data_IF_902051404915
#
_entry.id   IF_902051404915
#
_cell.length_a   1.000
_cell.length_b   1.000
_cell.length_c   1.000
_cell.angle_alpha   90.00
_cell.angle_beta   90.00
_cell.angle_gamma   90.00
#
_symmetry.space_group_name_H-M   'P 1'
#
loop_
_entity.id
_entity.type
_entity.pdbx_description
1 polymer ?
#
# COMPACT_ATOMS: atom_id res chain seq x y z
N UNK A 1 0.70 -27.60 5.97
CA UNK A 1 1.80 -26.53 4.68
C UNK A 1 2.94 -26.08 5.52
N UNK A 2 4.08 -25.64 5.15
CA UNK A 2 4.95 -25.35 5.99
C UNK A 2 4.71 -23.43 6.01
N UNK A 3 4.85 -22.95 6.74
CA UNK A 3 4.50 -21.34 7.48
C UNK A 3 5.91 -20.89 6.84
N UNK A 4 5.88 -20.23 6.07
CA UNK A 4 7.35 -19.15 5.57
C UNK A 4 7.88 -18.59 6.62
N UNK A 5 8.79 -18.60 6.99
CA UNK A 5 9.29 -17.91 8.24
C UNK A 5 9.35 -16.30 7.95
N UNK A 6 9.36 -16.08 6.80
CA UNK A 6 9.59 -14.08 6.62
C UNK A 6 7.96 -13.76 5.61
N UNK A 7 7.28 -14.02 5.94
CA UNK A 7 6.21 -12.67 5.10
C UNK A 7 6.30 -11.43 4.28
N UNK A 8 6.32 -11.87 3.03
CA UNK A 8 6.33 -10.37 2.46
C UNK A 8 4.96 -9.39 2.73
N UNK A 9 5.19 -7.97 3.23
CA UNK A 9 3.99 -7.34 3.72
C UNK A 9 3.73 -6.46 2.27
N UNK A 10 1.80 -6.25 1.95
CA UNK A 10 1.44 -5.43 0.91
C UNK A 10 1.38 -4.30 1.72
N UNK A 11 1.35 -2.92 0.45
CA UNK A 11 1.27 -1.83 1.63
C UNK A 11 0.22 -0.57 0.70
N UNK A 12 -0.82 -0.08 1.94
CA UNK A 12 -1.54 0.90 1.17
C UNK A 12 -1.13 2.02 1.61
N UNK A 13 -1.53 3.22 0.65
CA UNK A 13 -1.70 4.91 1.56
C UNK A 13 -2.91 5.21 1.27
N UNK A 14 -3.33 6.04 2.50
CA UNK A 14 -4.42 6.68 2.52
C UNK A 14 -4.20 8.37 1.69
N UNK A 15 -5.11 9.05 1.77
CA UNK A 15 -5.40 9.74 0.76
C UNK A 15 -6.17 11.59 1.67
N UNK A 16 -5.86 11.61 3.50
CA UNK A 16 -6.11 12.78 4.27
C UNK A 16 -5.37 13.64 3.63
N UNK A 17 -6.10 15.13 3.79
CA UNK A 17 -5.78 16.41 3.19
C UNK A 17 -4.52 16.85 4.04
N UNK A 18 -3.67 16.20 5.42
CA UNK A 18 -3.13 16.69 5.61
C UNK A 18 -1.55 16.40 5.46
N UNK A 19 -1.84 15.11 4.62
CA UNK A 19 -0.52 14.43 4.13
C UNK A 19 -0.16 15.13 2.98
N UNK A 20 1.57 14.70 2.31
CA UNK A 20 2.16 15.17 1.56
C UNK A 20 1.93 14.76 0.30
N UNK A 21 2.11 15.71 -0.88
CA UNK A 21 1.38 15.42 -2.27
C UNK A 21 2.41 14.42 -2.81
N UNK A 22 1.96 13.87 -3.72
CA UNK A 22 2.78 12.85 -4.69
C UNK A 22 3.90 12.10 -3.84
N UNK A 23 5.21 12.54 -5.22
CA UNK A 23 6.14 11.78 -4.64
C UNK A 23 6.98 12.94 -3.81
N UNK A 24 6.32 13.65 -3.14
CA UNK A 24 6.80 14.22 -1.71
C UNK A 24 6.45 14.04 -0.77
N UNK A 25 5.50 12.58 -0.48
CA UNK A 25 5.13 11.75 0.46
C UNK A 25 6.33 10.72 0.90
N UNK A 26 6.77 10.73 1.98
CA UNK A 26 7.81 9.36 2.25
C UNK A 26 6.74 7.91 2.21
N UNK A 27 5.26 8.09 2.58
CA UNK A 27 3.82 6.95 2.98
C UNK A 27 4.19 6.61 0.99
N UNK A 28 3.66 7.47 0.13
CA UNK A 28 3.87 7.49 -1.65
C UNK A 28 4.65 6.64 -2.24
N UNK A 29 6.20 7.55 -1.70
CA UNK A 29 7.57 6.60 -2.33
C UNK A 29 7.83 5.41 -1.87
N UNK A 30 7.42 4.95 -0.51
CA UNK A 30 7.40 3.54 0.48
C UNK A 30 6.71 2.70 -0.41
N UNK A 31 5.24 3.02 -0.09
CA UNK A 31 4.21 2.24 -1.09
C UNK A 31 4.79 1.90 -2.41
N UNK A 32 5.09 2.47 -3.13
CA UNK A 32 5.51 2.42 -4.78
C UNK A 32 6.51 1.39 -4.46
N UNK A 33 7.68 1.24 -3.65
CA UNK A 33 8.19 0.17 -3.51
C UNK A 33 8.04 -1.16 -3.08
N UNK A 34 6.97 -1.45 -2.31
CA UNK A 34 6.43 -2.29 -2.11
C UNK A 34 5.57 -3.07 -3.05
N UNK A 35 5.35 -4.31 -3.18
CA UNK A 35 4.06 -5.03 -3.21
C UNK A 35 2.75 -4.83 -3.27
N UNK A 36 2.45 -3.40 -3.42
CA UNK A 36 1.31 -2.49 -2.83
C UNK A 36 0.11 -2.77 -3.62
N UNK A 37 -1.00 -2.37 -2.61
CA UNK A 37 -2.93 -2.65 -3.22
C UNK A 37 -3.22 -1.10 -3.81
N UNK A 38 -3.60 -0.92 -4.31
CA UNK A 38 -4.36 0.44 -4.70
C UNK A 38 -5.92 0.52 -4.32
N UNK A 39 -6.19 0.24 -2.79
CA UNK A 39 -7.47 -0.07 -2.62
C UNK A 39 -8.38 -1.43 -3.20
N UNK A 40 -8.38 -1.45 -4.54
CA UNK A 40 -8.99 -2.35 -4.98
C UNK A 40 -8.14 -3.83 -5.29
N UNK A 41 -7.36 -4.18 -5.51
CA UNK A 41 -7.06 -5.21 -5.72
C UNK A 41 -5.47 -5.52 -5.34
N UNK A 42 -5.49 -6.88 -4.85
CA UNK A 42 -3.70 -7.21 -4.69
C UNK A 42 -3.09 -7.39 -5.52
N UNK A 43 -3.03 -7.20 -6.57
CA UNK A 43 -2.38 -7.71 -7.98
C UNK A 43 -2.45 -6.46 -8.66
N UNK A 44 -2.74 -5.22 -8.20
CA UNK A 44 -2.73 -3.74 -8.86
C UNK A 44 -1.78 -3.24 -8.76
N UNK A 45 -0.26 -3.25 -8.98
CA UNK A 45 0.82 -2.56 -8.46
C UNK A 45 0.27 -0.67 -8.12
N UNK A 46 0.50 -0.53 -6.65
CA UNK A 46 0.78 0.96 -6.44
C UNK A 46 1.12 1.99 -7.08
N UNK A 47 0.39 3.04 -7.79
CA UNK A 47 0.97 3.96 -8.57
C UNK A 47 0.85 5.31 -7.91
N UNK A 48 2.08 5.91 -7.68
CA UNK A 48 1.85 7.35 -7.29
C UNK A 48 1.35 8.58 -7.95
N UNK A 49 0.06 9.21 -7.75
CA UNK A 49 -0.49 10.01 -8.79
C UNK A 49 -0.06 11.53 -7.57
N UNK A 50 1.10 12.59 -8.87
CA UNK A 50 1.08 13.96 -7.99
C UNK A 50 0.30 14.57 -7.69
N UNK A 51 -1.05 14.26 -8.21
CA UNK A 51 -1.89 14.94 -7.57
C UNK A 51 -2.85 14.92 -6.11
N UNK A 52 -2.20 13.67 -5.62
CA UNK A 52 -3.21 12.95 -4.06
C UNK A 52 -2.11 13.17 -3.30
N UNK A 53 -2.69 13.70 -2.30
CA UNK A 53 -2.31 13.47 -1.09
C UNK A 53 -1.80 12.36 0.13
N UNK A 54 -0.74 12.58 0.33
CA UNK A 54 -0.41 10.65 1.15
C UNK A 54 -0.11 11.11 2.31
N UNK A 55 -1.09 10.41 3.49
CA UNK A 55 -0.55 10.75 4.71
C UNK A 55 -0.07 9.85 5.87
N UNK A 56 -0.88 8.89 5.86
CA UNK A 56 -0.54 7.45 6.41
C UNK A 56 -0.53 6.17 5.11
N UNK A 57 0.86 5.04 5.62
CA UNK A 57 0.63 3.92 4.92
C UNK A 57 0.46 3.05 6.04
N UNK A 58 -0.11 1.72 5.16
CA UNK A 58 -0.80 0.68 6.20
C UNK A 58 0.07 -0.47 5.53
N UNK A 59 0.48 -1.57 6.50
CA UNK A 59 0.49 -2.50 5.71
C UNK A 59 -0.08 -3.78 6.20
N UNK A 60 0.02 -4.15 5.34
CA UNK A 60 -0.82 -6.30 5.51
C UNK A 60 -0.21 -7.23 5.11
N UNK A 61 -0.52 -8.32 5.43
CA UNK A 61 0.20 -9.34 4.90
C UNK A 61 0.13 -9.86 3.40
N UNK A 62 1.10 -9.55 2.31
CA UNK A 62 0.77 -10.09 1.03
C UNK A 62 0.17 -11.60 0.90
N UNK A 63 -1.01 -11.19 0.28
CA UNK A 63 -2.03 -12.60 0.20
C UNK A 63 -3.00 -12.70 1.02
N UNK A 64 -3.17 -11.74 2.13
CA UNK A 64 -4.01 -12.08 2.77
C UNK A 64 -5.68 -11.83 2.55
N UNK A 65 -6.29 -12.49 1.58
CA UNK A 65 -7.36 -12.33 0.75
C UNK A 65 -8.44 -12.63 1.93
N UNK A 66 -8.69 -11.88 2.83
CA UNK A 66 -9.97 -11.70 3.87
C UNK A 66 -10.73 -11.42 2.84
N UNK A 67 -11.77 -12.85 2.19
CA UNK A 67 -12.91 -12.37 1.28
C UNK A 67 -13.90 -11.83 2.03
N UNK A 68 -14.37 -10.28 1.69
CA UNK A 68 -15.08 -10.04 2.56
C UNK A 68 -16.58 -10.69 2.32
N UNK A 69 -16.88 -11.00 3.40
CA UNK A 69 -18.27 -11.95 3.13
C UNK A 69 -19.69 -10.81 3.89
#
# INVERSE_FOLDING_TARGET
MPVDSVLQLSCSCNQYPWGKQGHDSIAARLCEKTPGWDGEKADKQFKIDDNKSYAEMYAYPCGSQETQL
#
